data_IF_024899705975
#
_entry.id   IF_024899705975
#
_cell.length_a   1.000
_cell.length_b   1.000
_cell.length_c   1.000
_cell.angle_alpha   90.00
_cell.angle_beta   90.00
_cell.angle_gamma   90.00
#
_symmetry.space_group_name_H-M   'P 1'
#
loop_
_entity.id
_entity.type
_entity.pdbx_description
1 polymer ?
#
# COMPACT_ATOMS: atom_id res chain seq x y z
N UNK A 1 -47.22 -60.75 5.78
CA UNK A 1 -45.96 -60.08 6.71
C UNK A 1 -45.70 -59.01 6.26
N UNK A 2 -45.68 -57.65 5.07
CA UNK A 2 -44.89 -56.86 4.81
C UNK A 2 -44.46 -55.73 5.67
N UNK A 3 -43.23 -55.10 6.13
CA UNK A 3 -43.13 -54.34 6.82
C UNK A 3 -42.17 -53.50 6.03
N UNK A 4 -43.47 -52.08 5.08
CA UNK A 4 -42.84 -51.00 4.94
C UNK A 4 -42.05 -50.07 5.85
N UNK A 5 -40.68 -50.07 5.33
CA UNK A 5 -39.51 -49.24 6.13
C UNK A 5 -39.69 -47.97 5.04
N UNK A 6 -40.59 -46.59 6.06
CA UNK A 6 -40.39 -45.77 5.98
C UNK A 6 -39.31 -44.55 5.95
N UNK A 7 -38.55 -44.67 5.16
CA UNK A 7 -37.04 -44.07 5.27
C UNK A 7 -37.58 -42.59 4.72
N UNK A 8 -37.31 -41.56 5.85
CA UNK A 8 -37.50 -40.18 6.02
C UNK A 8 -36.61 -39.55 5.46
N UNK A 9 -36.37 -38.84 4.43
CA UNK A 9 -34.96 -37.87 4.48
C UNK A 9 -35.42 -36.12 4.94
N UNK A 10 -34.18 -36.41 6.00
CA UNK A 10 -34.35 -34.69 6.38
C UNK A 10 -33.57 -34.17 5.44
N UNK A 11 -33.75 -32.98 5.25
CA UNK A 11 -33.31 -31.83 4.17
C UNK A 11 -32.99 -31.27 5.06
N UNK A 12 -31.43 -31.39 5.22
CA UNK A 12 -30.51 -30.12 5.88
C UNK A 12 -30.55 -28.57 5.28
N UNK A 13 -31.42 -27.47 4.85
CA UNK A 13 -31.30 -26.47 4.42
C UNK A 13 -30.25 -26.13 4.79
N UNK A 14 -28.61 -25.96 4.55
CA UNK A 14 -27.76 -24.85 5.09
C UNK A 14 -28.11 -23.42 4.55
N UNK A 15 -28.63 -22.63 5.23
CA UNK A 15 -28.48 -21.35 5.52
C UNK A 15 -27.23 -20.13 5.55
N UNK A 16 -26.46 -20.32 4.28
CA UNK A 16 -25.57 -19.69 4.02
C UNK A 16 -25.92 -18.22 4.51
N UNK A 17 -25.48 -17.90 5.79
CA UNK A 17 -25.26 -16.14 6.37
C UNK A 17 -24.01 -15.53 5.40
N UNK A 18 -24.17 -14.78 3.80
CA UNK A 18 -23.50 -13.93 3.59
C UNK A 18 -23.02 -12.99 4.89
N UNK A 19 -21.76 -13.14 5.61
CA UNK A 19 -21.33 -12.00 6.43
C UNK A 19 -21.18 -10.87 5.38
N UNK A 20 -21.66 -9.45 5.69
CA UNK A 20 -21.16 -8.62 4.44
C UNK A 20 -19.87 -8.26 5.10
N UNK A 21 -18.68 -8.42 4.41
CA UNK A 21 -17.30 -8.02 4.94
C UNK A 21 -17.25 -6.50 4.44
N UNK A 22 -17.51 -5.41 5.38
CA UNK A 22 -17.20 -3.96 5.50
C UNK A 22 -15.40 -4.02 5.33
N UNK A 23 -15.01 -3.14 4.11
CA UNK A 23 -14.29 -3.13 3.91
C UNK A 23 -13.49 -1.67 5.41
N UNK A 24 -12.99 -1.74 6.43
CA UNK A 24 -12.55 -1.04 7.43
C UNK A 24 -11.68 -0.31 6.84
N UNK A 25 -11.66 0.85 6.30
CA UNK A 25 -10.53 1.81 5.76
C UNK A 25 -10.27 1.81 7.23
N UNK A 26 -8.78 1.81 7.15
CA UNK A 26 -8.29 1.65 8.67
C UNK A 26 -7.47 3.40 8.00
N UNK A 27 -8.04 4.33 8.66
CA UNK A 27 -7.51 5.90 8.85
C UNK A 27 -5.80 5.73 8.99
N UNK A 28 -4.71 6.32 8.13
CA UNK A 28 -3.66 6.09 8.39
C UNK A 28 -2.86 4.73 8.53
N UNK A 29 -3.22 3.85 7.70
CA UNK A 29 -2.76 2.71 6.92
C UNK A 29 -2.84 2.70 5.80
N UNK A 30 -1.76 2.04 5.35
CA UNK A 30 -0.90 1.81 3.80
C UNK A 30 -0.66 0.32 3.32
N UNK A 31 -0.51 -0.06 2.66
CA UNK A 31 0.02 -1.19 2.04
C UNK A 31 1.23 -1.21 1.08
N UNK A 32 2.19 -1.77 1.08
CA UNK A 32 3.35 -1.83 0.59
C UNK A 32 3.98 -3.17 -0.08
N UNK A 33 3.68 -3.50 -1.42
CA UNK A 33 4.44 -4.65 -2.11
C UNK A 33 5.64 -3.72 -2.60
N UNK A 34 6.37 -5.06 -2.02
CA UNK A 34 8.19 -4.98 -3.18
C UNK A 34 8.88 -6.16 -3.41
N UNK A 35 9.29 -6.24 -4.74
CA UNK A 35 9.69 -7.32 -5.50
C UNK A 35 10.74 -6.93 -5.80
N UNK A 36 11.95 -7.71 -5.45
CA UNK A 36 13.22 -7.58 -6.27
C UNK A 36 13.36 -9.02 -7.26
N UNK A 37 14.12 -8.68 -8.26
CA UNK A 37 13.95 -9.58 -9.31
C UNK A 37 15.35 -9.47 -10.41
N UNK A 38 16.56 -10.18 -9.34
CA UNK A 38 17.58 -9.88 -10.04
C UNK A 38 17.94 -8.58 -9.32
N UNK A 39 18.27 -7.59 -10.52
CA UNK A 39 19.14 -6.28 -9.97
C UNK A 39 18.14 -5.17 -10.39
N UNK A 40 16.83 -5.49 -10.31
CA UNK A 40 15.46 -4.94 -10.47
C UNK A 40 14.37 -4.45 -8.91
N UNK A 41 14.38 -3.65 -8.13
CA UNK A 41 13.47 -3.38 -7.46
C UNK A 41 12.51 -3.17 -7.68
N UNK A 42 10.98 -3.54 -7.58
CA UNK A 42 10.19 -2.96 -7.72
C UNK A 42 8.96 -2.52 -6.44
N UNK A 43 8.35 -1.33 -6.53
CA UNK A 43 7.42 -1.07 -5.46
C UNK A 43 5.86 -0.48 -5.95
N UNK A 44 5.07 -1.03 -5.55
CA UNK A 44 3.80 -0.53 -5.37
C UNK A 44 3.24 -0.02 -3.66
N UNK A 45 2.47 1.25 -3.45
CA UNK A 45 2.02 1.22 -2.63
C UNK A 45 1.12 1.75 -2.73
N UNK A 46 -0.20 1.91 -2.16
CA UNK A 46 -0.90 2.63 -1.62
C UNK A 46 -1.28 2.95 -0.53
N UNK A 47 -1.96 4.31 -0.49
CA UNK A 47 -2.02 5.19 0.57
C UNK A 47 -3.01 5.96 0.44
N UNK A 48 -4.39 5.73 1.87
CA UNK A 48 -5.38 7.12 1.72
C UNK A 48 -4.71 8.70 1.81
N UNK A 49 -5.02 9.05 0.53
CA UNK A 49 -4.86 11.06 0.78
C UNK A 49 -5.12 11.53 1.80
N UNK A 50 -6.19 11.34 2.61
CA UNK A 50 -6.16 11.74 4.06
C UNK A 50 -5.29 11.95 4.93
N UNK A 51 -5.03 10.72 4.92
CA UNK A 51 -3.19 10.17 5.68
C UNK A 51 -1.81 10.66 5.00
N UNK A 52 -2.23 11.45 4.01
CA UNK A 52 -1.26 11.79 3.23
C UNK A 52 -1.46 14.12 3.44
N UNK A 53 -2.17 13.96 3.15
CA UNK A 53 -3.01 16.15 3.23
C UNK A 53 -3.80 16.07 4.20
N UNK A 54 -4.21 15.65 5.08
CA UNK A 54 -5.22 15.78 5.86
C UNK A 54 -6.82 15.32 5.23
N UNK A 55 -7.26 15.78 4.01
CA UNK A 55 -8.09 15.72 3.13
C UNK A 55 -8.26 14.57 2.36
N UNK A 56 -9.45 14.05 1.73
CA UNK A 56 -10.10 13.47 0.69
C UNK A 56 -10.59 13.59 -0.41
N UNK A 57 -10.58 15.13 -0.38
CA UNK A 57 -11.69 15.67 -1.32
C UNK A 57 -11.28 16.60 -2.17
N UNK A 58 -11.48 16.90 -3.46
CA UNK A 58 -10.94 17.71 -4.09
C UNK A 58 -10.46 19.19 -3.47
N UNK A 59 -9.45 19.90 -3.52
CA UNK A 59 -9.12 21.08 -2.93
C UNK A 59 -10.08 22.31 -2.85
N UNK A 60 -10.52 22.90 -1.64
CA UNK A 60 -11.32 23.94 -1.71
C UNK A 60 -10.99 25.09 -1.58
N UNK A 61 -9.45 25.12 -0.74
CA UNK A 61 -8.46 26.34 -0.51
C UNK A 61 -7.41 26.24 -1.09
N UNK A 62 -6.16 27.43 -1.57
CA UNK A 62 -5.30 27.37 -1.93
C UNK A 62 -4.65 26.92 -1.24
N UNK A 63 -4.15 26.75 0.17
CA UNK A 63 -3.49 26.07 0.97
C UNK A 63 -3.37 24.43 1.06
N UNK A 64 -5.21 23.78 0.28
CA UNK A 64 -4.71 22.82 -0.07
C UNK A 64 -4.40 22.18 -1.46
N UNK A 65 -4.49 23.35 -2.42
CA UNK A 65 -4.31 22.64 -3.72
C UNK A 65 -2.49 22.87 -4.09
N UNK A 66 -1.62 24.17 -3.00
CA UNK A 66 -0.95 23.84 -2.92
C UNK A 66 0.11 22.38 -2.15
N UNK A 67 -0.42 21.83 -0.93
CA UNK A 67 -0.18 20.72 -0.34
C UNK A 67 -0.01 19.91 -1.35
N UNK A 68 -0.97 19.50 -1.98
CA UNK A 68 -1.58 18.62 -3.17
C UNK A 68 -0.38 18.53 -4.43
N UNK A 69 -0.26 20.13 -4.64
CA UNK A 69 0.92 20.51 -5.49
C UNK A 69 2.28 20.31 -5.15
N UNK A 70 2.48 20.17 -3.71
CA UNK A 70 3.80 19.76 -3.07
C UNK A 70 4.09 18.61 -2.99
N UNK A 71 3.20 17.53 -2.55
CA UNK A 71 2.94 16.17 -2.81
C UNK A 71 3.10 15.23 -4.02
N UNK A 72 2.52 15.97 -5.38
CA UNK A 72 2.72 15.07 -6.39
C UNK A 72 4.15 15.77 -6.78
N UNK A 73 4.80 16.72 -6.93
CA UNK A 73 6.33 17.33 -7.09
C UNK A 73 7.25 16.57 -6.31
N UNK A 74 6.74 16.24 -5.05
CA UNK A 74 7.79 15.21 -3.88
C UNK A 74 7.75 13.55 -4.64
N UNK A 75 6.56 13.08 -5.29
CA UNK A 75 6.36 11.70 -5.51
C UNK A 75 7.28 11.93 -6.66
N UNK A 76 7.73 12.39 -7.25
CA UNK A 76 8.67 12.41 -8.54
C UNK A 76 9.92 11.64 -8.43
N UNK A 77 10.60 11.71 -7.29
CA UNK A 77 11.41 11.15 -6.40
C UNK A 77 10.97 9.75 -5.33
N UNK A 78 11.27 8.59 -5.82
CA UNK A 78 10.38 7.93 -4.96
C UNK A 78 11.68 7.55 -3.51
N UNK A 79 12.41 8.07 -3.26
CA UNK A 79 13.55 8.61 -2.21
C UNK A 79 12.40 9.29 -1.11
N UNK A 80 11.48 9.98 -1.41
CA UNK A 80 10.60 10.63 -0.65
C UNK A 80 9.99 9.36 0.23
N UNK A 81 9.83 8.47 -0.36
CA UNK A 81 9.02 7.28 -0.10
C UNK A 81 9.57 6.55 0.67
N UNK A 82 10.64 6.00 0.20
CA UNK A 82 11.52 4.68 0.66
C UNK A 82 12.72 5.17 0.46
N UNK A 83 13.43 4.81 1.17
CA UNK A 83 15.21 4.88 1.71
C UNK A 83 15.46 3.12 1.36
N UNK A 84 17.16 3.60 0.55
CA UNK A 84 17.67 2.47 0.10
C UNK A 84 18.96 2.51 0.43
N UNK A 85 19.55 1.74 1.33
CA UNK A 85 21.45 1.48 1.50
C UNK A 85 22.03 2.25 0.43
N UNK A 86 22.71 2.88 0.47
CA UNK A 86 23.83 3.80 -1.05
C UNK A 86 24.24 2.43 -1.26
N UNK A 87 24.52 1.52 -0.34
CA UNK A 87 25.47 0.31 -1.04
C UNK A 87 24.57 -0.70 -1.70
N UNK A 88 24.08 -0.67 -1.60
CA UNK A 88 23.05 -1.30 -3.12
C UNK A 88 23.40 -0.54 -4.66
N UNK A 89 23.75 0.90 -4.60
CA UNK A 89 24.13 1.52 -5.68
C UNK A 89 22.52 1.80 -7.25
N UNK A 90 20.95 1.63 -6.18
CA UNK A 90 20.13 1.63 -7.03
C UNK A 90 20.34 2.77 -7.79
N UNK A 91 19.83 3.07 -8.82
CA UNK A 91 19.11 4.01 -9.64
C UNK A 91 17.34 4.39 -10.12
N UNK A 92 17.04 5.40 -9.63
CA UNK A 92 15.98 5.18 -10.58
C UNK A 92 15.50 5.33 -11.73
N UNK A 93 14.72 4.61 -11.99
CA UNK A 93 13.85 3.73 -13.29
C UNK A 93 12.75 4.55 -13.70
N UNK A 94 11.60 4.48 -12.90
CA UNK A 94 10.74 4.72 -13.16
C UNK A 94 9.51 5.16 -11.83
N UNK A 95 8.86 5.91 -12.06
CA UNK A 95 7.75 6.45 -10.70
C UNK A 95 6.66 6.89 -11.74
N UNK A 96 5.00 6.07 -10.64
CA UNK A 96 3.41 6.66 -11.17
C UNK A 96 3.22 6.90 -10.03
N UNK A 97 2.81 8.19 -9.85
CA UNK A 97 1.88 8.48 -9.21
C UNK A 97 0.25 8.86 -9.62
N UNK A 98 -0.63 7.72 -9.08
CA UNK A 98 -2.49 8.36 -9.61
C UNK A 98 -3.40 8.64 -8.30
N UNK A 99 -4.01 8.89 -8.73
CA UNK A 99 -5.02 9.71 -7.61
C UNK A 99 -6.23 10.37 -8.42
N UNK A 100 -7.43 9.67 -8.11
CA UNK A 100 -8.23 10.54 -8.62
C UNK A 100 -8.58 12.03 -8.29
N UNK A 101 -7.87 12.13 -6.92
CA UNK A 101 -7.61 13.73 -6.71
C UNK A 101 -6.78 14.66 -7.71
N UNK A 102 -5.75 13.84 -8.34
CA UNK A 102 -4.61 14.67 -9.03
C UNK A 102 -5.22 14.79 -10.58
N UNK A 103 -6.45 13.87 -10.68
CA UNK A 103 -7.14 14.29 -12.01
C UNK A 103 -8.34 15.09 -12.16
N UNK A 104 -8.00 15.80 -11.10
CA UNK A 104 -9.29 16.36 -10.57
C UNK A 104 -10.74 15.78 -10.30
N UNK A 105 -10.74 14.45 -10.34
CA UNK A 105 -11.96 13.87 -10.71
C UNK A 105 -12.57 13.25 -8.88
N UNK A 106 -13.70 14.16 -9.24
CA UNK A 106 -14.59 13.86 -7.59
C UNK A 106 -15.13 12.46 -7.15
N UNK A 107 -14.29 11.54 -6.25
CA UNK A 107 -14.56 11.22 -5.71
C UNK A 107 -15.76 10.82 -5.21
N UNK A 108 -16.93 8.91 -5.26
CA UNK A 108 -17.60 8.98 -4.30
C UNK A 108 -17.31 8.51 -2.86
N UNK A 109 -15.95 8.88 -2.59
CA UNK A 109 -16.30 8.37 -1.07
C UNK A 109 -14.20 8.50 -0.51
N UNK A 110 -13.58 7.20 -0.28
CA UNK A 110 -12.30 7.71 -0.03
C UNK A 110 -11.57 7.59 -1.20
N UNK A 111 -10.57 8.41 -1.25
CA UNK A 111 -9.39 8.94 -2.13
C UNK A 111 -7.97 8.30 -1.95
N UNK A 112 -7.48 7.35 -2.91
CA UNK A 112 -6.25 6.91 -2.35
C UNK A 112 -4.80 7.10 -3.78
N UNK A 113 -3.81 6.76 -2.97
CA UNK A 113 -2.43 7.38 -3.96
C UNK A 113 -2.45 6.02 -4.52
N UNK A 114 -2.36 5.76 -5.34
CA UNK A 114 -1.53 4.87 -6.10
C UNK A 114 -0.06 4.75 -6.86
N UNK A 115 0.69 4.61 -5.74
CA UNK A 115 2.16 4.79 -6.22
C UNK A 115 2.83 3.51 -6.30
N UNK A 116 3.54 3.59 -7.52
CA UNK A 116 4.74 2.54 -8.38
C UNK A 116 5.72 3.16 -8.87
N UNK A 117 6.65 2.33 -8.50
CA UNK A 117 8.64 2.76 -8.68
C UNK A 117 9.07 1.73 -8.88
N UNK A 118 10.23 1.97 -9.95
CA UNK A 118 11.38 0.89 -9.97
C UNK A 118 12.62 1.75 -9.91
N UNK A 119 13.44 0.33 -9.34
CA UNK A 119 15.30 0.76 -9.12
C UNK A 119 15.96 -0.45 -10.21
N UNK A 120 16.76 0.38 -10.32
CA UNK A 120 18.13 -0.80 -10.96
C UNK A 120 19.45 -0.40 -9.65
N UNK A 121 19.25 -1.81 -8.78
CA UNK A 121 20.22 -1.85 -8.04
C UNK A 121 21.59 -2.60 -8.73
N UNK A 122 23.17 -1.93 -8.62
CA UNK A 122 24.20 -2.75 -8.96
C UNK A 122 24.71 -3.56 -7.87
N UNK A 123 24.00 -4.08 -7.44
CA UNK A 123 24.48 -4.46 -5.56
C UNK A 123 23.19 -5.10 -4.97
N UNK A 124 22.13 -5.35 -5.67
CA UNK A 124 21.15 -6.23 -4.91
C UNK A 124 21.18 -6.58 -3.54
N UNK A 125 22.58 -7.49 -3.17
CA UNK A 125 22.46 -7.93 -2.14
C UNK A 125 22.82 -7.13 -1.25
N UNK A 126 23.34 -5.40 -1.20
CA UNK A 126 22.91 -4.59 -0.25
C UNK A 126 22.10 -4.02 0.26
N UNK A 127 20.64 -4.83 -0.23
CA UNK A 127 19.27 -4.14 -0.05
C UNK A 127 18.78 -5.17 1.43
N UNK A 128 19.87 -4.73 2.64
CA UNK A 128 19.58 -4.96 3.76
C UNK A 128 18.18 -4.43 4.59
N UNK A 129 18.12 -3.45 4.68
CA UNK A 129 17.57 -2.61 5.43
C UNK A 129 16.58 -1.49 4.42
N UNK A 130 15.57 -1.17 4.87
CA UNK A 130 14.63 -0.08 3.88
C UNK A 130 14.40 0.89 5.14
N UNK A 131 14.09 2.16 4.74
CA UNK A 131 13.82 3.35 5.67
C UNK A 131 12.36 3.67 5.06
N UNK A 132 11.34 4.29 5.49
CA UNK A 132 10.82 5.13 5.07
C UNK A 132 10.45 6.49 5.62
N UNK A 133 11.02 7.49 5.12
CA UNK A 133 11.22 9.21 5.76
C UNK A 133 9.80 9.74 5.68
N UNK A 134 8.42 8.94 5.01
CA UNK A 134 7.43 9.83 4.15
C UNK A 134 6.73 9.83 6.03
N UNK A 135 7.04 9.10 7.24
CA UNK A 135 6.18 8.88 7.89
C UNK A 135 6.63 9.96 9.02
N UNK A 136 8.02 10.68 8.32
CA UNK A 136 8.16 12.42 9.25
C UNK A 136 7.50 13.30 8.95
N UNK A 137 7.09 13.44 7.45
CA UNK A 137 6.34 14.38 7.00
C UNK A 137 4.66 14.13 6.94
N UNK A 138 4.34 13.28 7.22
CA UNK A 138 2.84 12.57 7.23
C UNK A 138 2.40 11.69 8.54
N UNK A 139 2.25 13.12 9.78
CA UNK A 139 1.87 12.48 10.26
C UNK A 139 0.98 11.42 11.26
N UNK A 140 -0.23 11.59 10.13
CA UNK A 140 -1.11 10.73 10.30
C UNK A 140 -1.45 9.70 9.75
N UNK A 141 0.02 9.14 8.89
CA UNK A 141 0.23 7.83 8.27
C UNK A 141 0.71 7.43 9.66
N UNK A 142 0.28 6.39 10.36
CA UNK A 142 0.87 5.18 11.40
C UNK A 142 1.46 4.05 11.18
N UNK A 143 0.66 3.37 10.29
CA UNK A 143 1.44 1.94 9.59
C UNK A 143 1.36 1.74 7.87
N UNK A 144 2.48 1.17 8.14
CA UNK A 144 2.61 -0.02 6.49
C UNK A 144 2.47 -1.26 6.44
N UNK A 145 1.44 -2.15 5.79
CA UNK A 145 1.70 -3.30 5.54
C UNK A 145 2.42 -3.96 4.49
N UNK A 146 3.37 -4.31 4.65
CA UNK A 146 3.92 -4.51 3.93
C UNK A 146 4.51 -6.13 3.23
N UNK A 147 4.61 -6.16 2.43
CA UNK A 147 4.98 -7.70 1.49
C UNK A 147 6.25 -7.53 0.77
N UNK A 148 7.14 -8.27 1.27
CA UNK A 148 8.38 -8.91 0.38
C UNK A 148 8.83 -9.93 -0.39
N UNK A 149 8.93 -9.85 -1.57
CA UNK A 149 8.98 -10.94 -2.46
C UNK A 149 10.81 -10.73 -2.88
N UNK A 150 11.45 -11.69 -3.02
CA UNK A 150 12.95 -12.04 -3.44
C UNK A 150 12.84 -13.47 -3.39
N UNK A 151 13.29 -13.57 -5.21
CA UNK A 151 14.18 -14.94 -5.11
C UNK A 151 13.47 -16.17 -4.42
N UNK A 152 12.18 -16.65 -4.69
CA UNK A 152 11.56 -17.07 -3.81
C UNK A 152 11.06 -17.61 -2.50
N UNK A 153 11.86 -15.95 -1.72
CA UNK A 153 11.36 -15.90 -0.23
C UNK A 153 10.33 -15.10 -0.16
N UNK A 154 8.94 -15.22 0.83
CA UNK A 154 8.43 -13.82 1.35
C UNK A 154 8.50 -13.76 2.66
N UNK A 155 8.22 -12.06 2.91
CA UNK A 155 8.30 -11.56 4.17
C UNK A 155 7.00 -10.48 4.10
N UNK A 156 6.34 -10.91 5.37
CA UNK A 156 5.26 -9.95 5.63
C UNK A 156 5.78 -9.27 7.12
N UNK A 157 5.08 -8.10 7.04
CA UNK A 157 5.38 -7.35 8.16
C UNK A 157 4.72 -6.03 7.97
N UNK A 158 4.56 -5.23 9.32
CA UNK A 158 4.04 -4.15 9.50
C UNK A 158 5.19 -3.24 10.13
N UNK A 159 5.26 -2.11 9.24
CA UNK A 159 6.19 -1.04 9.68
C UNK A 159 5.49 -0.10 10.65
N UNK A 160 5.69 0.69 10.93
CA UNK A 160 5.14 1.69 12.09
C UNK A 160 5.95 2.90 12.14
N UNK A 161 5.17 4.09 11.85
CA UNK A 161 5.74 5.28 12.52
C UNK A 161 6.76 5.20 13.60
N UNK A 162 6.40 4.56 14.70
CA UNK A 162 8.04 4.88 15.60
C UNK A 162 8.42 4.10 15.48
N UNK A 163 8.84 3.16 14.46
CA UNK A 163 10.03 2.33 13.91
C UNK A 163 10.05 2.19 12.49
N UNK A 164 10.07 3.58 11.39
CA UNK A 164 10.43 3.32 10.30
C UNK A 164 10.90 2.48 9.75
N UNK A 165 11.31 1.77 9.38
CA UNK A 165 12.32 0.78 8.45
C UNK A 165 11.91 -1.05 8.38
N UNK A 166 12.68 -1.58 7.98
CA UNK A 166 11.96 -2.88 7.68
C UNK A 166 13.46 -3.59 6.92
N UNK A 167 13.55 -5.11 7.40
CA UNK A 167 14.68 -5.77 7.00
C UNK A 167 14.39 -6.70 6.48
N UNK A 168 14.63 -6.95 5.05
CA UNK A 168 13.88 -8.39 4.31
C UNK A 168 14.45 -9.88 5.37
#
# INVERSE_FOLDING_TARGET
MTHTLKTSLAIFLSLLLAVPTFAQHSHGMGSLQLNLNGDVLQGQWTMPMEALLGFEHLPKTAAQTDAMNQLQKSLQNASYFIELPVEAKCQQLEVKAESDMFQGIKGKGHSDLNYAFKYKCANPQALTKFGFPFFKSHIRSNQLKLEWVSQGAQKAATVRSSKPSFSP
#
